data_IF_765135802026
#
_entry.id   IF_765135802026
#
_cell.length_a   1.000
_cell.length_b   1.000
_cell.length_c   1.000
_cell.angle_alpha   90.00
_cell.angle_beta   90.00
_cell.angle_gamma   90.00
#
_symmetry.space_group_name_H-M   'P 1'
#
loop_
_entity.id
_entity.type
_entity.pdbx_description
1 polymer ?
#
# COMPACT_ATOMS: atom_id res chain seq x y z
N UNK A 1 -14.69 4.75 -18.70
CA UNK A 1 -14.67 5.58 -17.14
C UNK A 1 -15.95 4.68 -16.52
N UNK A 2 -15.79 4.25 -15.37
CA UNK A 2 -16.95 3.54 -14.94
C UNK A 2 -17.01 4.04 -12.98
N UNK A 3 -18.42 5.03 -12.47
CA UNK A 3 -17.85 5.75 -11.47
C UNK A 3 -18.88 5.34 -10.36
N UNK A 4 -18.85 4.73 -9.26
CA UNK A 4 -19.76 4.63 -8.11
C UNK A 4 -19.03 6.03 -6.87
N UNK A 5 -20.02 5.48 -5.71
CA UNK A 5 -19.81 6.64 -4.60
C UNK A 5 -18.72 5.94 -4.05
N UNK A 6 -18.41 4.68 -3.85
CA UNK A 6 -16.51 4.12 -3.30
C UNK A 6 -15.66 4.48 -3.76
N UNK A 7 -15.90 4.10 -5.43
CA UNK A 7 -14.97 4.54 -6.85
C UNK A 7 -14.87 4.83 -7.81
N UNK A 8 -13.79 5.26 -8.35
CA UNK A 8 -13.66 5.62 -9.63
C UNK A 8 -12.58 5.12 -10.77
N UNK A 9 -12.82 3.96 -11.65
CA UNK A 9 -11.79 3.68 -12.88
C UNK A 9 -11.67 4.50 -14.24
N UNK A 10 -10.58 4.34 -14.79
CA UNK A 10 -10.82 5.47 -15.69
C UNK A 10 -9.22 4.17 -16.69
N UNK A 11 -9.94 3.73 -17.51
CA UNK A 11 -9.11 3.14 -18.76
C UNK A 11 -8.44 3.80 -19.95
N UNK A 12 -7.57 4.93 -19.44
CA UNK A 12 -6.53 5.58 -20.33
C UNK A 12 -5.31 5.98 -19.82
N UNK A 13 -4.37 6.72 -20.20
CA UNK A 13 -3.09 7.16 -19.96
C UNK A 13 -2.66 7.63 -18.33
N UNK A 14 -1.74 7.55 -17.73
CA UNK A 14 -1.99 7.94 -16.68
C UNK A 14 -1.69 9.30 -16.39
N UNK A 15 -1.32 10.11 -17.09
CA UNK A 15 -0.61 11.42 -16.90
C UNK A 15 -1.92 12.46 -17.19
N UNK A 16 -2.69 11.59 -18.44
CA UNK A 16 -3.74 12.33 -18.81
C UNK A 16 -4.76 12.48 -17.93
N UNK A 17 -5.29 11.11 -17.43
CA UNK A 17 -5.96 11.10 -16.52
C UNK A 17 -5.84 12.19 -14.56
N UNK A 18 -5.14 11.98 -14.53
CA UNK A 18 -4.26 12.89 -13.44
C UNK A 18 -4.63 14.09 -13.55
N UNK A 19 -3.79 14.64 -14.69
CA UNK A 19 -4.39 16.47 -15.00
C UNK A 19 -6.01 16.53 -15.40
N UNK A 20 -6.88 15.43 -16.01
CA UNK A 20 -8.01 15.70 -15.32
C UNK A 20 -8.60 15.46 -14.18
N UNK A 21 -7.94 14.95 -13.17
CA UNK A 21 -8.05 15.05 -11.33
C UNK A 21 -7.99 16.32 -10.79
N UNK A 22 -6.71 17.07 -11.61
CA UNK A 22 -6.32 18.00 -10.82
C UNK A 22 -7.33 19.41 -11.52
N UNK A 23 -7.75 19.42 -13.16
CA UNK A 23 -8.67 20.43 -13.40
C UNK A 23 -9.84 20.17 -12.76
N UNK A 24 -10.23 19.07 -12.41
CA UNK A 24 -11.33 19.04 -11.18
C UNK A 24 -11.36 19.44 -9.98
N UNK A 25 -10.11 19.38 -9.34
CA UNK A 25 -10.24 19.83 -8.00
C UNK A 25 -9.66 18.62 -6.96
N UNK A 26 -9.80 17.18 -7.79
CA UNK A 26 -9.56 15.87 -6.87
C UNK A 26 -8.45 16.15 -6.10
N UNK A 27 -8.78 15.83 -4.81
CA UNK A 27 -7.88 15.26 -3.74
C UNK A 27 -7.87 14.08 -3.03
N UNK A 28 -6.88 12.95 -2.72
CA UNK A 28 -6.58 12.51 -2.54
C UNK A 28 -5.29 12.14 -0.81
N UNK A 29 -5.80 11.19 -0.35
CA UNK A 29 -5.18 11.08 0.81
C UNK A 29 -4.05 10.06 1.08
N UNK A 30 -4.29 8.92 0.07
CA UNK A 30 -2.90 8.07 -0.02
C UNK A 30 -2.35 8.20 -1.47
N UNK A 31 -1.30 7.63 -2.03
CA UNK A 31 -1.55 7.36 -3.48
C UNK A 31 -0.64 6.04 -3.30
N UNK A 32 -0.69 4.86 -3.70
CA UNK A 32 -0.33 3.75 -3.45
C UNK A 32 0.11 2.84 -5.06
N UNK A 33 0.53 2.79 -5.68
CA UNK A 33 0.86 2.22 -7.16
C UNK A 33 2.45 1.56 -7.24
N UNK A 34 2.14 0.32 -8.25
CA UNK A 34 3.13 -0.31 -8.91
C UNK A 34 3.70 0.43 -10.39
N UNK A 35 4.30 1.27 -10.30
CA UNK A 35 5.18 1.74 -11.37
C UNK A 35 5.62 1.38 -12.76
N UNK A 36 5.07 1.51 -13.59
CA UNK A 36 6.26 0.87 -14.66
C UNK A 36 7.82 0.88 -14.99
N UNK A 37 8.97 0.24 -14.41
CA UNK A 37 10.04 0.15 -14.47
C UNK A 37 11.01 0.46 -15.65
N UNK A 38 10.76 -0.24 -16.95
CA UNK A 38 11.58 -0.66 -17.94
C UNK A 38 12.23 -2.06 -18.10
N UNK A 39 11.91 -2.63 -16.79
CA UNK A 39 12.81 -3.84 -16.45
C UNK A 39 12.17 -5.05 -17.01
N UNK A 40 10.90 -5.08 -17.96
CA UNK A 40 10.36 -6.49 -18.68
C UNK A 40 10.48 -6.12 -20.22
N UNK A 41 10.06 -6.90 -20.48
CA UNK A 41 9.92 -6.60 -22.60
C UNK A 41 8.18 -6.03 -22.62
N UNK A 42 7.86 -5.87 -22.13
CA UNK A 42 6.04 -5.73 -21.87
C UNK A 42 5.99 -3.97 -22.82
N UNK A 43 5.53 -4.29 -23.71
CA UNK A 43 5.37 -2.88 -24.14
C UNK A 43 4.49 -1.88 -23.63
N UNK A 44 4.05 -2.07 -22.47
CA UNK A 44 3.42 -1.61 -21.23
C UNK A 44 4.24 -0.78 -20.20
N UNK A 45 5.64 -1.66 -19.80
CA UNK A 45 6.37 -1.55 -19.14
C UNK A 45 7.32 -0.25 -19.06
N UNK A 46 6.89 0.96 -19.85
CA UNK A 46 7.80 2.15 -20.23
C UNK A 46 7.75 2.91 -18.72
N UNK A 47 8.96 3.71 -18.24
CA UNK A 47 9.53 4.23 -17.37
C UNK A 47 8.68 5.72 -17.67
N UNK A 48 7.77 5.91 -16.61
CA UNK A 48 7.66 7.59 -16.37
C UNK A 48 8.67 8.63 -16.50
N UNK A 49 8.38 9.81 -17.19
CA UNK A 49 9.55 11.02 -16.57
C UNK A 49 8.77 11.12 -15.52
N UNK A 50 10.05 11.23 -14.72
CA UNK A 50 9.86 11.37 -13.27
C UNK A 50 9.50 12.79 -12.82
N UNK A 51 9.80 14.00 -13.44
CA UNK A 51 9.29 15.88 -13.19
C UNK A 51 8.10 15.22 -13.34
N UNK A 52 7.18 14.79 -14.92
CA UNK A 52 5.99 14.73 -14.65
C UNK A 52 5.18 14.31 -14.24
N UNK A 53 5.27 13.22 -13.39
CA UNK A 53 4.92 12.36 -12.79
C UNK A 53 4.85 12.60 -11.05
N UNK A 54 5.90 13.79 -10.54
CA UNK A 54 6.20 14.08 -9.23
C UNK A 54 4.89 15.22 -9.26
N UNK A 55 5.13 16.19 -10.35
CA UNK A 55 4.41 17.36 -10.54
C UNK A 55 2.91 16.97 -10.03
N UNK A 56 2.29 15.95 -11.01
CA UNK A 56 0.77 15.71 -10.85
C UNK A 56 0.49 15.07 -9.44
N UNK A 57 1.36 14.20 -9.19
CA UNK A 57 1.19 13.32 -7.43
C UNK A 57 1.09 14.94 -6.41
N UNK A 58 1.88 15.77 -6.74
CA UNK A 58 1.85 16.63 -5.52
C UNK A 58 0.75 17.54 -5.86
N UNK A 59 0.19 17.68 -7.16
CA UNK A 59 -0.80 18.37 -7.16
C UNK A 59 -2.45 18.06 -6.76
N UNK A 60 -2.79 16.19 -6.87
CA UNK A 60 -3.19 15.51 -6.52
C UNK A 60 -3.13 15.07 -4.66
N UNK A 61 -2.31 15.09 -4.46
CA UNK A 61 -2.27 15.33 -2.77
C UNK A 61 -3.06 16.21 -1.63
N UNK A 62 -3.99 15.39 -0.95
CA UNK A 62 -4.63 16.63 -0.45
C UNK A 62 -3.67 17.32 0.38
N UNK A 63 -2.70 17.20 1.28
CA UNK A 63 -1.73 18.05 1.64
C UNK A 63 -0.31 17.44 1.86
N UNK A 64 0.59 17.82 2.84
CA UNK A 64 2.14 17.63 2.97
C UNK A 64 2.20 16.28 3.48
N UNK A 65 1.09 15.87 4.25
CA UNK A 65 0.97 14.82 5.04
C UNK A 65 0.64 13.76 4.28
N UNK A 66 0.67 13.49 3.05
CA UNK A 66 -0.22 12.31 2.46
C UNK A 66 1.25 11.55 1.69
N UNK A 67 0.76 10.50 1.74
CA UNK A 67 1.93 9.20 1.42
C UNK A 67 2.12 9.41 -0.05
N UNK A 68 3.48 9.03 -0.68
CA UNK A 68 3.02 8.44 -1.69
C UNK A 68 4.34 7.02 -1.86
N UNK A 69 3.51 6.18 -2.08
CA UNK A 69 3.86 4.47 -1.91
C UNK A 69 3.85 4.02 -3.00
N UNK A 70 5.17 3.37 -3.20
CA UNK A 70 5.70 2.68 -4.83
C UNK A 70 6.20 1.57 -4.61
N UNK A 71 5.68 0.33 -5.45
CA UNK A 71 6.30 -0.60 -5.71
C UNK A 71 7.64 -0.23 -6.48
N UNK A 72 8.71 -0.84 -6.28
CA UNK A 72 10.09 -0.79 -6.84
C UNK A 72 11.69 -1.53 -6.98
N UNK A 73 12.06 -1.82 -7.85
CA UNK A 73 12.81 -2.73 -8.19
C UNK A 73 14.59 -2.10 -8.41
N UNK A 74 15.61 -2.57 -7.49
CA UNK A 74 16.92 -2.27 -8.29
C UNK A 74 17.42 -2.68 -9.23
N UNK A 75 17.69 -1.54 -10.56
CA UNK A 75 18.53 -0.52 -10.18
C UNK A 75 17.53 0.68 -10.47
N UNK A 76 16.14 0.51 -10.71
CA UNK A 76 15.25 1.62 -10.77
C UNK A 76 15.11 2.34 -9.71
N UNK A 77 14.53 1.63 -8.69
CA UNK A 77 14.71 2.24 -6.92
C UNK A 77 15.61 3.16 -6.47
N UNK A 78 17.23 3.36 -7.12
CA UNK A 78 18.16 4.35 -6.85
C UNK A 78 17.18 5.48 -7.73
N UNK A 79 17.41 5.20 -9.16
CA UNK A 79 17.04 6.80 -9.63
C UNK A 79 15.79 7.01 -9.53
N UNK A 80 14.77 6.47 -8.70
CA UNK A 80 13.27 7.13 -8.03
C UNK A 80 13.72 7.94 -6.96
N UNK A 81 14.63 7.07 -5.97
CA UNK A 81 14.85 7.90 -4.83
C UNK A 81 15.28 9.38 -4.88
N UNK A 82 16.64 8.96 -5.87
CA UNK A 82 17.72 10.14 -6.70
C UNK A 82 16.41 11.44 -7.15
N UNK A 83 15.94 11.11 -7.50
CA UNK A 83 14.60 12.26 -8.31
C UNK A 83 13.51 12.56 -7.65
N UNK A 84 13.51 12.24 -6.30
CA UNK A 84 12.92 12.73 -4.92
C UNK A 84 13.73 12.52 -3.60
N UNK A 85 14.58 13.00 -3.09
CA UNK A 85 15.60 12.68 -2.35
C UNK A 85 14.93 13.01 -0.82
N UNK A 86 14.75 14.60 -1.01
CA UNK A 86 14.53 15.57 -0.13
C UNK A 86 12.90 15.04 0.74
N UNK A 87 12.14 14.39 -0.17
CA UNK A 87 10.84 13.53 0.33
C UNK A 87 11.24 12.18 0.74
N UNK A 88 11.74 11.21 0.36
CA UNK A 88 12.23 10.17 0.43
C UNK A 88 12.46 9.81 1.77
N UNK A 89 11.85 9.03 2.82
CA UNK A 89 11.82 8.75 4.35
C UNK A 89 11.65 7.18 4.52
N UNK A 90 11.24 6.17 3.96
CA UNK A 90 11.26 4.44 4.56
C UNK A 90 11.52 4.16 3.07
N UNK A 91 12.39 2.90 3.56
CA UNK A 91 12.06 1.80 2.46
C UNK A 91 11.57 0.75 3.48
N UNK A 92 10.58 -0.15 2.59
CA UNK A 92 9.73 -1.40 3.21
C UNK A 92 10.43 -2.45 2.08
N UNK A 93 10.03 -3.69 2.56
CA UNK A 93 10.72 -4.27 1.77
C UNK A 93 9.38 -5.90 1.30
N UNK A 94 8.94 -6.14 1.19
CA UNK A 94 7.87 -7.20 0.47
C UNK A 94 8.77 -8.54 0.49
N UNK A 95 8.85 -9.34 1.10
CA UNK A 95 9.24 -10.74 1.18
C UNK A 95 8.13 -11.90 0.68
N UNK A 96 8.56 -11.99 -0.77
CA UNK A 96 7.66 -13.25 -1.26
C UNK A 96 7.98 -14.57 -0.76
N UNK A 97 6.72 -15.48 -0.63
CA UNK A 97 6.84 -16.85 -0.53
C UNK A 97 7.74 -17.70 -1.83
N UNK A 98 7.68 -17.22 -2.61
CA UNK A 98 8.72 -17.96 -4.01
C UNK A 98 9.23 -16.94 -4.84
N UNK A 99 10.69 -17.47 -4.65
CA UNK A 99 11.33 -16.23 -5.34
C UNK A 99 10.76 -16.49 -7.16
N UNK A 100 11.38 -15.26 -7.53
CA UNK A 100 11.45 -15.21 -9.29
C UNK A 100 13.38 -15.18 -9.84
N UNK A 101 13.48 -15.45 -11.36
CA UNK A 101 14.80 -15.28 -11.51
C UNK A 101 15.31 -16.84 -11.76
N UNK A 102 14.64 -17.94 -11.83
CA UNK A 102 15.30 -18.84 -12.02
C UNK A 102 16.33 -19.25 -12.98
N UNK A 103 15.95 -18.86 -14.25
CA UNK A 103 16.42 -19.10 -15.30
C UNK A 103 18.13 -18.59 -14.88
N UNK A 104 18.24 -17.54 -14.43
CA UNK A 104 19.70 -17.14 -13.32
C UNK A 104 19.81 -17.93 -12.18
N UNK A 105 19.45 -18.38 -11.44
CA UNK A 105 19.69 -19.13 -10.69
C UNK A 105 21.25 -19.74 -9.91
N UNK A 106 21.89 -19.79 -11.50
CA UNK A 106 23.66 -20.48 -11.48
C UNK A 106 24.57 -19.01 -11.57
N UNK A 107 23.89 -17.81 -11.80
CA UNK A 107 24.22 -16.90 -11.99
C UNK A 107 24.84 -15.86 -11.07
N UNK A 108 23.52 -15.88 -10.36
CA UNK A 108 23.29 -14.66 -9.10
C UNK A 108 21.53 -15.22 -8.25
N UNK A 109 21.32 -14.67 -7.34
CA UNK A 109 20.74 -15.12 -5.89
C UNK A 109 19.46 -15.34 -6.71
N UNK A 110 18.48 -15.74 -6.40
CA UNK A 110 16.92 -15.64 -6.79
C UNK A 110 16.36 -14.48 -6.70
N UNK A 111 15.35 -13.93 -6.64
CA UNK A 111 14.46 -12.86 -6.01
C UNK A 111 13.43 -12.71 -5.91
N UNK A 112 13.65 -12.60 -4.22
CA UNK A 112 12.51 -13.21 -3.33
C UNK A 112 12.43 -11.87 -2.77
N UNK A 113 12.70 -10.51 -2.73
CA UNK A 113 12.27 -9.44 -2.45
C UNK A 113 11.92 -8.23 -3.32
N UNK A 114 10.52 -7.59 -3.25
CA UNK A 114 10.53 -6.20 -3.84
C UNK A 114 10.75 -4.93 -3.02
N UNK A 115 10.91 -3.72 -3.34
CA UNK A 115 11.22 -2.83 -2.58
C UNK A 115 9.71 -2.02 -2.69
N UNK A 116 9.59 -1.41 -1.79
CA UNK A 116 8.46 -0.05 -1.24
C UNK A 116 8.94 1.05 -0.47
N UNK A 117 9.21 2.23 -1.85
CA UNK A 117 9.66 3.17 -1.48
C UNK A 117 8.67 4.26 -1.03
N UNK A 118 8.66 5.14 0.05
CA UNK A 118 7.50 6.02 0.93
C UNK A 118 8.22 6.95 0.85
N UNK A 119 7.10 8.09 0.17
CA UNK A 119 7.64 9.83 0.30
C UNK A 119 6.83 10.31 1.00
N UNK A 120 7.02 11.48 1.76
CA UNK A 120 6.09 11.99 2.00
C UNK A 120 6.92 13.84 2.75
N UNK A 121 6.15 14.61 2.84
CA UNK A 121 6.76 15.81 2.99
C UNK A 121 6.44 15.98 5.00
N UNK A 122 5.68 16.11 4.96
CA UNK A 122 5.38 15.70 6.63
C UNK A 122 4.80 14.14 7.23
N UNK A 123 5.20 14.48 8.29
CA UNK A 123 4.73 12.71 8.45
C UNK A 123 3.08 12.71 8.52
N UNK A 124 2.67 11.19 7.72
CA UNK A 124 1.61 11.28 7.11
C UNK A 124 0.88 10.33 8.54
N UNK A 125 -0.50 10.52 8.53
CA UNK A 125 -1.25 9.13 9.55
C UNK A 125 -0.26 8.05 9.30
N UNK A 126 0.05 7.50 10.97
CA UNK A 126 0.06 6.27 10.63
C UNK A 126 -0.40 5.43 11.93
N UNK A 127 -1.24 4.14 11.26
CA UNK A 127 -1.93 3.25 11.98
C UNK A 127 -0.84 2.05 12.27
N UNK A 128 -0.07 1.71 13.48
CA UNK A 128 0.73 0.66 12.71
C UNK A 128 0.05 -1.01 13.39
N UNK A 129 0.20 -1.61 12.75
CA UNK A 129 -0.25 -2.66 12.34
C UNK A 129 0.43 -4.02 12.98
N UNK A 130 -0.17 -3.75 13.95
CA UNK A 130 0.56 -4.57 15.49
C UNK A 130 0.70 -5.97 15.07
N UNK A 131 1.97 -6.81 15.38
CA UNK A 131 1.98 -8.43 14.86
C UNK A 131 2.02 -8.64 16.36
N UNK A 132 1.12 -9.82 16.28
CA UNK A 132 1.15 -11.11 17.59
C UNK A 132 2.94 -11.90 17.69
N UNK A 133 3.58 -11.64 18.71
CA UNK A 133 4.37 -12.20 18.93
C UNK A 133 5.26 -13.03 19.98
N UNK A 134 6.19 -13.27 20.68
CA UNK A 134 6.37 -13.71 22.03
C UNK A 134 6.50 -12.83 22.71
N UNK A 135 5.86 -13.18 24.25
CA UNK A 135 6.22 -12.25 25.04
C UNK A 135 7.21 -11.20 25.32
N UNK A 136 7.67 -9.99 25.38
CA UNK A 136 8.74 -9.30 25.21
C UNK A 136 9.39 -9.72 27.02
N UNK A 137 10.86 -9.80 26.82
CA UNK A 137 11.45 -10.30 27.77
C UNK A 137 11.79 -9.06 28.26
N UNK A 138 11.24 -7.60 28.38
CA UNK A 138 11.25 -6.35 28.59
C UNK A 138 10.43 -6.58 29.53
N UNK A 139 9.49 -7.23 30.04
CA UNK A 139 8.84 -7.32 31.00
C UNK A 139 9.74 -8.08 32.10
N UNK A 140 11.02 -7.83 32.00
CA UNK A 140 12.43 -7.35 32.98
C UNK A 140 12.01 -7.16 34.35
N UNK A 141 11.39 -7.91 35.28
CA UNK A 141 11.07 -7.37 36.73
C UNK A 141 12.46 -6.33 37.19
N UNK A 142 12.01 -5.10 37.05
CA UNK A 142 13.23 -3.93 37.25
C UNK A 142 12.90 -3.92 39.19
N UNK A 143 13.90 -4.92 39.42
CA UNK A 143 14.57 -5.17 40.84
C UNK A 143 15.74 -3.70 40.77
N UNK A 144 14.73 -2.69 41.37
CA UNK A 144 15.27 -1.14 41.87
C UNK A 144 15.75 -0.51 40.28
N UNK A 145 15.96 0.92 40.54
CA UNK A 145 16.43 2.26 39.74
C UNK A 145 16.13 2.22 38.42
N UNK A 146 15.15 2.22 37.91
CA UNK A 146 15.30 2.42 35.81
C UNK A 146 16.55 3.27 35.47
N UNK A 147 17.55 3.40 35.57
CA UNK A 147 18.41 4.15 35.14
C UNK A 147 18.44 4.12 33.57
N UNK A 148 17.69 5.24 33.27
CA UNK A 148 17.54 5.24 31.61
C UNK A 148 18.92 5.32 30.98
N UNK A 149 19.41 3.91 30.35
CA UNK A 149 20.39 4.32 29.95
C UNK A 149 20.81 5.08 28.90
N UNK A 150 21.72 6.33 29.07
CA UNK A 150 22.16 7.51 28.21
C UNK A 150 22.74 6.37 26.54
N UNK A 151 21.89 6.28 25.75
CA UNK A 151 22.19 5.82 24.59
C UNK A 151 22.86 7.47 23.76
N UNK A 152 24.29 6.99 23.33
CA UNK A 152 24.88 8.42 22.95
C UNK A 152 24.15 8.63 21.27
N UNK A 153 23.71 7.71 20.70
CA UNK A 153 23.00 7.82 19.05
C UNK A 153 21.02 8.37 19.63
N UNK A 154 20.71 8.22 20.88
CA UNK A 154 19.40 8.53 21.05
C UNK A 154 18.30 9.69 21.99
N UNK A 155 19.78 10.22 23.02
CA UNK A 155 19.42 10.72 24.01
C UNK A 155 18.97 10.28 25.16
N UNK A 156 17.88 11.19 25.95
CA UNK A 156 17.59 10.48 26.69
C UNK A 156 15.77 10.25 26.71
N UNK A 157 15.20 9.22 26.95
CA UNK A 157 13.44 8.95 26.34
C UNK A 157 13.23 8.27 27.55
N UNK A 158 12.17 8.50 27.78
CA UNK A 158 11.28 7.95 28.27
C UNK A 158 10.97 6.05 28.29
N UNK A 159 10.77 5.58 29.57
CA UNK A 159 11.00 4.05 29.47
C UNK A 159 9.32 4.10 29.31
N UNK A 160 9.24 3.23 28.32
CA UNK A 160 7.63 2.80 27.85
C UNK A 160 7.45 1.15 28.34
N UNK A 161 6.39 1.28 29.17
CA UNK A 161 5.96 -0.58 29.55
C UNK A 161 5.32 -0.73 28.49
N UNK A 162 5.50 -1.72 28.31
CA UNK A 162 4.72 -2.65 27.04
C UNK A 162 4.10 -3.69 27.59
N UNK A 163 2.76 -3.53 27.76
CA UNK A 163 1.99 -4.86 28.37
C UNK A 163 1.59 -5.86 26.80
N UNK A 164 1.44 -7.57 26.95
CA UNK A 164 1.46 -8.22 26.59
C UNK A 164 2.18 -8.40 25.56
N UNK A 165 1.89 -9.27 24.62
CA UNK A 165 2.61 -9.76 23.30
C UNK A 165 2.33 -9.52 21.88
N UNK A 166 2.07 -7.50 21.76
CA UNK A 166 2.03 -7.34 20.51
C UNK A 166 2.97 -6.51 20.56
N UNK A 167 3.61 -6.69 18.87
CA UNK A 167 5.20 -6.32 19.08
C UNK A 167 4.95 -5.09 17.20
N UNK A 168 5.47 -3.56 17.13
CA UNK A 168 5.63 -3.15 16.06
C UNK A 168 6.17 -3.45 15.10
N UNK A 169 5.13 -3.48 13.55
CA UNK A 169 5.65 -3.73 12.53
C UNK A 169 6.75 -2.94 11.95
N UNK A 170 7.75 -4.21 11.23
CA UNK A 170 9.38 -4.12 10.70
C UNK A 170 9.00 -3.60 9.12
N UNK A 171 10.13 -3.53 8.67
CA UNK A 171 10.56 -3.12 7.21
C UNK A 171 10.17 -4.09 6.49
N UNK A 172 10.39 -5.26 6.84
CA UNK A 172 10.03 -6.49 6.00
C UNK A 172 9.42 -7.06 6.39
N UNK A 173 8.04 -6.79 5.38
CA UNK A 173 6.37 -7.44 5.34
C UNK A 173 6.57 -8.90 4.49
N UNK A 174 6.18 -9.84 5.24
CA UNK A 174 5.66 -11.09 4.87
C UNK A 174 4.76 -11.66 4.39
N UNK A 175 4.09 -11.46 3.04
CA UNK A 175 3.16 -12.14 2.00
C UNK A 175 3.42 -12.91 0.89
N UNK A 176 2.39 -13.95 1.31
CA UNK A 176 2.39 -15.00 -0.17
C UNK A 176 2.15 -14.35 -1.62
N UNK A 177 2.64 -14.99 -2.12
CA UNK A 177 1.77 -13.79 -4.02
C UNK A 177 0.68 -14.78 -4.25
N UNK A 178 -0.26 -14.09 -5.15
CA UNK A 178 -1.73 -14.54 -5.22
C UNK A 178 -1.46 -15.72 -5.79
N UNK A 179 -2.45 -16.62 -5.45
CA UNK A 179 -2.40 -18.51 -6.32
C UNK A 179 -3.72 -18.57 -6.62
N UNK A 180 -4.45 -19.32 -7.68
CA UNK A 180 -3.61 -18.90 -8.89
C UNK A 180 -3.77 -16.73 -8.83
N UNK A 181 -2.64 -16.36 -10.09
CA UNK A 181 -2.63 -15.07 -9.78
C UNK A 181 -3.69 -14.85 -11.06
N UNK A 182 -4.43 -13.48 -10.90
CA UNK A 182 -5.19 -13.10 -12.16
C UNK A 182 -4.08 -12.59 -13.32
N UNK A 183 -2.77 -11.34 -12.71
CA UNK A 183 -1.78 -11.15 -13.66
C UNK A 183 -0.78 -11.62 -12.92
N UNK A 184 0.37 -11.92 -14.17
CA UNK A 184 1.30 -12.24 -13.09
C UNK A 184 2.22 -11.11 -12.44
N UNK A 185 2.38 -9.74 -12.06
CA UNK A 185 2.65 -8.93 -11.51
C UNK A 185 2.13 -8.55 -10.50
N UNK A 186 0.67 -9.12 -10.38
CA UNK A 186 -0.41 -8.66 -9.57
C UNK A 186 0.11 -8.75 -8.08
N UNK A 187 -0.08 -7.82 -7.33
CA UNK A 187 0.24 -7.37 -5.72
C UNK A 187 -1.06 -7.85 -4.79
N UNK A 188 -0.20 -8.79 -3.76
CA UNK A 188 -1.19 -9.53 -2.73
C UNK A 188 -2.29 -8.38 -1.90
N UNK A 189 -3.20 -8.61 -2.21
CA UNK A 189 -4.07 -8.26 -1.48
C UNK A 189 -3.58 -8.02 -0.08
N UNK A 190 -3.66 -8.87 0.94
CA UNK A 190 -3.00 -8.72 1.88
C UNK A 190 -2.21 -7.60 2.36
N UNK A 191 -0.88 -7.77 1.58
CA UNK A 191 -0.27 -6.94 1.48
C UNK A 191 -0.36 -5.16 1.35
N UNK A 192 -0.95 -5.14 0.49
CA UNK A 192 -2.13 -3.50 0.45
C UNK A 192 -2.83 -3.26 1.04
N UNK A 193 -3.72 -3.94 1.79
CA UNK A 193 -4.53 -3.80 2.89
C UNK A 193 -3.63 -3.38 4.12
N UNK A 194 -2.69 -3.97 4.52
CA UNK A 194 -1.37 -3.22 5.59
C UNK A 194 -1.22 -2.14 4.88
N UNK A 195 -0.58 -1.49 4.04
CA UNK A 195 -0.22 -0.15 3.12
C UNK A 195 -1.58 0.44 3.64
N UNK A 196 -2.83 0.06 3.16
CA UNK A 196 -3.68 1.05 3.53
C UNK A 196 -4.18 1.59 4.68
N UNK A 197 -4.24 0.68 5.68
CA UNK A 197 -4.53 0.93 7.36
C UNK A 197 -3.69 1.35 7.94
N UNK A 198 -2.17 0.91 7.53
CA UNK A 198 -1.10 1.61 7.99
C UNK A 198 -1.27 2.99 8.03
N UNK A 199 -1.22 3.80 6.63
CA UNK A 199 -1.30 5.18 6.23
C UNK A 199 -2.21 5.78 5.73
N UNK A 200 -3.59 5.17 6.16
CA UNK A 200 -4.56 6.31 5.72
C UNK A 200 -5.78 5.70 6.52
N UNK A 201 -6.84 6.50 7.29
CA UNK A 201 -8.06 6.14 8.10
C UNK A 201 -9.08 5.62 6.82
N UNK A 202 -9.98 5.02 7.62
CA UNK A 202 -11.75 4.67 6.91
C UNK A 202 -12.10 6.06 6.06
N UNK A 203 -12.78 5.57 5.29
CA UNK A 203 -13.26 6.86 4.55
C UNK A 203 -12.25 7.69 3.36
N UNK A 204 -10.76 7.57 3.38
CA UNK A 204 -10.21 8.48 2.71
C UNK A 204 -9.79 7.57 1.59
N UNK A 205 -9.25 8.85 0.51
CA UNK A 205 -9.32 8.07 -0.91
C UNK A 205 -7.72 7.91 -1.40
N UNK A 206 -7.72 6.40 -1.84
CA UNK A 206 -6.35 5.90 -2.09
C UNK A 206 -6.29 6.36 -3.59
N UNK A 207 -5.59 6.45 -4.22
CA UNK A 207 -5.60 6.99 -5.53
C UNK A 207 -4.22 5.40 -6.05
N UNK A 208 -4.35 4.33 -7.21
CA UNK A 208 -3.53 3.94 -7.70
C UNK A 208 -3.46 4.62 -9.53
N UNK A 209 -2.51 4.72 -10.10
CA UNK A 209 -2.29 5.52 -11.40
C UNK A 209 -2.10 4.71 -12.01
N UNK A 210 -1.31 3.18 -11.68
CA UNK A 210 -0.67 2.47 -12.76
C UNK A 210 -1.50 0.98 -12.20
N UNK A 211 -3.33 0.82 -11.73
CA UNK A 211 -3.74 -0.04 -11.00
C UNK A 211 -3.50 -1.49 -11.55
N UNK A 212 -3.47 -2.03 -12.88
CA UNK A 212 -3.44 -3.03 -13.34
C UNK A 212 -4.59 -4.13 -13.09
N UNK A 213 -5.28 -4.69 -12.69
CA UNK A 213 -6.33 -5.65 -12.49
C UNK A 213 -6.84 -5.19 -11.01
N UNK A 214 -6.65 -4.16 -10.79
CA UNK A 214 -7.54 -3.15 -9.82
C UNK A 214 -6.98 -3.65 -8.27
N UNK A 215 -5.76 -4.39 -7.77
CA UNK A 215 -5.80 -5.23 -6.61
C UNK A 215 -5.52 -4.28 -5.15
N UNK A 216 -5.35 -3.26 -5.19
CA UNK A 216 -5.52 -1.75 -5.15
C UNK A 216 -6.77 -1.39 -4.54
N UNK A 217 -7.45 -0.81 -5.71
CA UNK A 217 -8.95 -0.99 -5.15
C UNK A 217 -9.93 -2.28 -4.65
N UNK A 218 -9.77 -3.48 -4.88
CA UNK A 218 -9.96 -4.21 -3.96
C UNK A 218 -9.29 -4.09 -2.35
N UNK A 219 -8.25 -4.20 -2.16
CA UNK A 219 -7.94 -3.78 -0.97
C UNK A 219 -8.76 -2.12 0.00
N UNK A 220 -8.60 -1.03 -0.62
CA UNK A 220 -9.28 -0.16 -0.47
C UNK A 220 -10.71 -0.53 0.30
N UNK A 221 -11.56 -0.66 -0.76
CA UNK A 221 -12.93 -1.20 -0.35
C UNK A 221 -12.66 -2.18 0.61
N UNK A 222 -12.33 -3.03 1.16
CA UNK A 222 -12.47 -4.33 1.58
C UNK A 222 -11.98 -3.74 3.21
N UNK A 223 -11.13 -2.36 3.59
CA UNK A 223 -10.52 -1.45 4.58
C UNK A 223 -11.79 -0.52 4.45
N UNK A 224 -12.35 -0.49 3.80
CA UNK A 224 -13.53 0.68 3.66
C UNK A 224 -12.84 2.33 3.13
N UNK A 225 -12.21 2.19 2.17
CA UNK A 225 -11.24 3.26 1.81
C UNK A 225 -12.35 3.65 0.53
N UNK A 226 -12.11 4.64 0.00
CA UNK A 226 -12.51 5.20 -1.35
C UNK A 226 -11.16 5.21 -2.30
N UNK A 227 -11.32 4.70 -3.70
CA UNK A 227 -10.67 4.41 -4.35
C UNK A 227 -11.00 5.19 -6.02
N UNK A 228 -9.33 5.74 -6.47
CA UNK A 228 -9.06 6.01 -8.04
C UNK A 228 -8.05 5.15 -8.15
N UNK A 229 -8.63 4.27 -9.64
CA UNK A 229 -7.57 3.66 -10.54
C UNK A 229 -7.62 3.90 -11.89
N UNK A 230 -6.40 4.19 -12.26
CA UNK A 230 -6.19 4.21 -13.70
C UNK A 230 -5.38 3.15 -14.28
N UNK A 231 -6.23 2.80 -15.76
CA UNK A 231 -5.26 1.70 -16.28
C UNK A 231 -5.16 1.95 -17.56
N UNK A 232 -4.04 1.38 -18.38
CA UNK A 232 -3.83 1.75 -19.36
C UNK A 232 -4.33 0.58 -20.34
N UNK A 233 -3.77 -0.44 -19.87
CA UNK A 233 -4.27 -1.85 -20.36
C UNK A 233 -5.66 -2.65 -20.49
N UNK A 234 -6.56 -2.27 -21.69
CA UNK A 234 -7.99 -2.67 -21.72
C UNK A 234 -8.06 -4.05 -21.21
N UNK A 235 -7.65 -5.07 -21.42
CA UNK A 235 -8.11 -6.37 -20.80
C UNK A 235 -7.17 -6.58 -19.10
N UNK A 236 -6.66 -5.46 -18.59
CA UNK A 236 -6.20 -5.78 -17.13
C UNK A 236 -7.55 -4.78 -16.82
N UNK A 237 -7.98 -3.60 -17.04
CA UNK A 237 -9.05 -2.94 -16.64
C UNK A 237 -10.02 -3.67 -16.59
N UNK A 238 -10.67 -4.41 -17.39
CA UNK A 238 -11.83 -5.03 -17.66
C UNK A 238 -12.00 -6.63 -16.38
N UNK A 239 -10.20 -6.89 -16.54
CA UNK A 239 -10.61 -7.68 -15.18
C UNK A 239 -10.73 -7.66 -14.11
N UNK A 240 -9.70 -6.19 -13.87
CA UNK A 240 -10.54 -5.49 -12.21
C UNK A 240 -11.24 -4.63 -12.38
N UNK A 241 -12.27 -4.09 -13.33
CA UNK A 241 -13.80 -4.08 -13.45
C UNK A 241 -14.61 -5.12 -12.78
N UNK A 242 -14.42 -6.28 -13.33
CA UNK A 242 -15.00 -7.74 -13.01
C UNK A 242 -14.83 -7.36 -11.29
N UNK A 243 -13.46 -7.84 -11.17
CA UNK A 243 -13.31 -7.42 -9.31
C UNK A 243 -13.98 -6.84 -8.70
N UNK A 244 -14.04 -5.75 -8.81
CA UNK A 244 -14.03 -4.63 -8.05
C UNK A 244 -15.83 -5.00 -7.45
N UNK A 245 -16.38 -5.31 -8.64
CA UNK A 245 -17.85 -5.14 -8.72
C UNK A 245 -18.32 -6.58 -7.92
N UNK A 246 -17.60 -7.64 -8.30
CA UNK A 246 -17.57 -9.06 -6.98
C UNK A 246 -17.42 -8.47 -5.62
N UNK A 247 -16.37 -7.17 -5.63
CA UNK A 247 -15.96 -7.16 -4.01
C UNK A 247 -17.10 -6.23 -3.24
N UNK A 248 -17.50 -5.64 -4.24
CA UNK A 248 -18.27 -4.90 -3.34
C UNK A 248 -19.83 -5.45 -3.09
N UNK A 249 -20.30 -6.54 -3.92
CA UNK A 249 -21.44 -7.23 -3.70
C UNK A 249 -21.03 -7.79 -2.63
N UNK A 250 -19.65 -8.50 -2.66
CA UNK A 250 -19.64 -9.56 -1.60
C UNK A 250 -19.60 -8.54 0.48
N UNK A 251 -19.06 -7.45 -0.12
CA UNK A 251 -19.07 -6.51 1.13
C UNK A 251 -20.73 -6.37 1.47
N UNK A 252 -21.49 -6.26 0.76
CA UNK A 252 -23.01 -5.40 0.80
C UNK A 252 -23.88 -6.72 1.56
N UNK A 253 -23.62 -7.68 0.85
CA UNK A 253 -24.27 -9.08 1.19
C UNK A 253 -23.64 -9.40 2.64
N UNK A 254 -22.01 -8.97 3.21
CA UNK A 254 -21.61 -9.59 4.67
C UNK A 254 -22.45 -8.37 5.42
N UNK A 255 -22.72 -7.18 5.20
CA UNK A 255 -23.20 -5.97 5.94
C UNK A 255 -24.44 -6.37 6.21
N UNK A 256 -25.42 -6.65 5.33
CA UNK A 256 -26.87 -7.32 5.37
C UNK A 256 -27.31 -8.23 6.33
N UNK A 257 -26.20 -9.37 5.94
CA UNK A 257 -25.99 -10.37 7.24
C UNK A 257 -25.96 -9.82 8.50
N UNK A 258 -24.50 -9.00 8.48
CA UNK A 258 -24.69 -8.25 10.31
C UNK A 258 -25.95 -7.51 10.78
N UNK A 259 -26.70 -7.23 9.76
CA UNK A 259 -27.61 -6.14 10.42
C UNK A 259 -29.12 -7.27 10.59
N UNK A 260 -29.09 -7.94 9.75
CA UNK A 260 -30.29 -9.19 10.33
C UNK A 260 -29.74 -10.08 11.59
N UNK A 261 -28.64 -10.49 12.05
CA UNK A 261 -28.16 -11.41 12.77
C UNK A 261 -28.44 -10.06 14.39
N UNK A 262 -28.22 -8.79 14.10
CA UNK A 262 -28.31 -7.60 14.99
C UNK A 262 -30.01 -7.72 15.34
N UNK A 263 -30.46 -7.69 14.73
CA UNK A 263 -32.18 -7.40 14.61
C UNK A 263 -32.78 -8.76 15.16
N UNK A 264 -32.78 -9.46 14.91
CA UNK A 264 -32.87 -10.81 15.97
C UNK A 264 -32.42 -11.60 17.17
N UNK A 265 -31.25 -10.92 17.54
CA UNK A 265 -31.20 -10.65 18.97
C UNK A 265 -31.93 -9.67 19.73
N UNK A 266 -32.31 -8.11 18.95
CA UNK A 266 -33.33 -7.11 19.64
C UNK A 266 -34.31 -7.94 20.07
N UNK A 267 -35.17 -9.02 19.55
CA UNK A 267 -36.07 -9.66 19.64
C UNK A 267 -36.40 -10.51 19.96
N UNK A 268 -35.12 -11.27 20.86
CA UNK A 268 -35.21 -12.63 21.98
C UNK A 268 -34.33 -11.83 23.22
N UNK A 269 -34.93 -10.79 23.42
CA UNK A 269 -34.86 -10.09 24.53
C UNK A 269 -36.16 -9.33 25.27
#
# INVERSE_FOLDING_TARGET
>A
MLKTTRYELYNDECLKIMDTLIEKNVKVDAIIADIPQGITKNNWDKPLAFNAMWDRLYKLRRNKNTPIILFTNQPFTSKLICSNDKHFKIMKYWEKDRPSGFLNAKRMPLKNVEEIAIFYEKPPVYNPQMIVGKPSHSIGKVNGESKCKNNNNYGNFARVEREGNLKYPKQILKYSRPHPPIHPTEKPVPLLKDLIMTYSNEGDVILDFTAGVISTGVAALETNRRFIGIELNEESFNKGVKRMRNTESLIMESCKHKENKSFRKSKSQ
#
